data_IF_170592660115
#
_entry.id   IF_170592660115
#
_cell.length_a   1.000
_cell.length_b   1.000
_cell.length_c   1.000
_cell.angle_alpha   90.00
_cell.angle_beta   90.00
_cell.angle_gamma   90.00
#
_symmetry.space_group_name_H-M   'P 1'
#
loop_
_entity.id
_entity.type
_entity.pdbx_description
1 polymer ?
#
# COMPACT_ATOMS: atom_id res chain seq x y z
N UNK A 1 -25.88 9.09 21.50
CA UNK A 1 -24.54 9.62 21.29
C UNK A 1 -23.57 8.99 20.96
N UNK A 2 -24.00 7.88 19.66
CA UNK A 2 -23.04 6.83 18.83
C UNK A 2 -22.36 7.60 17.57
N UNK A 3 -20.80 7.35 18.16
CA UNK A 3 -19.96 7.26 17.20
C UNK A 3 -20.02 7.67 16.07
N UNK A 4 -19.47 8.95 14.96
CA UNK A 4 -18.80 8.68 13.75
C UNK A 4 -17.45 9.42 13.54
N UNK A 5 -16.65 8.48 15.02
CA UNK A 5 -15.21 8.94 14.99
C UNK A 5 -14.79 7.46 14.01
N UNK A 6 -15.45 7.00 13.44
CA UNK A 6 -14.68 5.62 12.86
C UNK A 6 -13.94 5.86 11.65
N UNK A 7 -14.76 6.88 10.66
CA UNK A 7 -14.31 7.23 9.73
C UNK A 7 -13.56 8.35 9.32
N UNK A 8 -12.91 9.23 10.38
CA UNK A 8 -12.03 10.67 10.44
C UNK A 8 -11.21 10.57 10.32
N UNK A 9 -10.27 9.21 10.92
CA UNK A 9 -8.73 8.72 11.13
C UNK A 9 -8.64 8.99 9.17
N UNK A 10 -9.24 7.21 9.02
CA UNK A 10 -9.60 7.15 7.60
C UNK A 10 -9.61 7.83 6.58
N UNK A 11 -10.82 9.29 6.82
CA UNK A 11 -10.91 10.03 5.85
C UNK A 11 -9.29 11.18 5.61
N UNK A 12 -8.86 11.57 7.57
CA UNK A 12 -8.21 12.08 7.07
C UNK A 12 -6.61 12.02 6.53
N UNK A 13 -6.30 10.27 6.52
CA UNK A 13 -5.35 9.82 6.15
C UNK A 13 -5.39 10.02 4.77
N UNK A 14 -6.72 9.61 4.11
CA UNK A 14 -7.16 10.02 3.15
C UNK A 14 -6.77 11.17 1.90
N UNK A 15 -7.28 12.04 2.81
CA UNK A 15 -8.01 13.30 2.29
C UNK A 15 -6.71 14.70 1.80
N UNK A 16 -5.66 14.42 2.63
CA UNK A 16 -4.46 15.30 2.58
C UNK A 16 -3.34 15.15 1.77
N UNK A 17 -3.08 13.27 1.53
CA UNK A 17 -2.02 12.83 0.47
C UNK A 17 -2.46 12.71 -0.89
N UNK A 18 -1.43 13.32 -1.77
CA UNK A 18 -1.56 13.29 -2.92
C UNK A 18 -1.06 11.80 -3.65
N UNK A 19 -2.33 11.01 -3.04
CA UNK A 19 -2.40 9.64 -3.90
C UNK A 19 -3.77 9.16 -3.78
N UNK A 20 -3.71 8.23 -5.39
CA UNK A 20 -4.68 7.66 -5.88
C UNK A 20 -4.58 6.24 -5.37
N UNK A 21 -5.62 5.20 -4.50
CA UNK A 21 -5.72 3.91 -4.38
C UNK A 21 -6.59 3.29 -4.97
N UNK A 22 -6.45 2.25 -5.01
CA UNK A 22 -7.61 1.15 -5.43
C UNK A 22 -7.35 -0.18 -4.89
N UNK A 23 -8.22 -0.60 -4.30
CA UNK A 23 -8.00 -1.30 -3.62
C UNK A 23 -8.26 -3.15 -4.44
N UNK A 24 -7.55 -4.12 -4.29
CA UNK A 24 -8.34 -5.05 -4.38
C UNK A 24 -8.71 -6.32 -3.70
N UNK A 25 -10.05 -6.87 -3.37
CA UNK A 25 -10.66 -7.47 -2.56
C UNK A 25 -9.79 -8.67 -2.35
N UNK A 26 -9.18 -9.05 -1.41
CA UNK A 26 -9.03 -11.03 -1.31
C UNK A 26 -9.56 -11.04 0.44
N UNK A 27 -9.64 -12.73 0.54
CA UNK A 27 -9.99 -13.43 1.59
C UNK A 27 -9.37 -13.17 2.83
N UNK A 28 -7.89 -13.26 2.62
CA UNK A 28 -7.02 -13.21 3.27
C UNK A 28 -6.88 -11.67 4.38
N UNK A 29 -7.15 -12.10 5.84
CA UNK A 29 -7.22 -10.90 6.84
C UNK A 29 -6.08 -10.17 7.29
N UNK A 30 -5.15 -10.77 6.93
CA UNK A 30 -3.52 -10.78 6.82
C UNK A 30 -2.61 -9.55 5.83
N UNK A 31 -3.22 -10.04 4.75
CA UNK A 31 -3.09 -9.82 3.31
C UNK A 31 -4.08 -8.68 2.86
N UNK A 32 -3.41 -7.44 2.46
CA UNK A 32 -4.01 -6.52 1.62
C UNK A 32 -3.10 -5.96 0.17
N UNK A 33 -4.02 -5.87 -1.07
CA UNK A 33 -3.63 -5.74 -1.91
C UNK A 33 -4.14 -4.73 -2.90
N UNK A 34 -3.46 -3.32 -3.25
CA UNK A 34 -4.03 -2.44 -3.80
C UNK A 34 -2.54 -1.62 -5.36
N UNK A 35 -3.91 -1.20 -5.86
CA UNK A 35 -2.82 -0.49 -7.09
C UNK A 35 -3.05 1.06 -6.26
N UNK A 36 -1.54 1.19 -6.60
CA UNK A 36 -1.21 3.19 -5.84
C UNK A 36 -0.01 3.77 -6.56
N UNK A 37 -0.63 4.75 -6.65
CA UNK A 37 -0.30 6.07 -8.08
C UNK A 37 -0.31 7.78 -7.16
N UNK A 38 0.57 8.54 -7.50
CA UNK A 38 0.21 9.70 -7.52
C UNK A 38 -0.51 10.05 -8.41
N UNK A 39 -1.48 10.94 -7.60
CA UNK A 39 -3.01 12.11 -8.33
C UNK A 39 -2.51 12.60 -9.33
N UNK A 40 -3.35 12.45 -10.51
CA UNK A 40 -2.45 13.06 -12.29
C UNK A 40 -2.48 14.65 -12.29
N UNK A 41 -2.98 15.08 -11.40
CA UNK A 41 -3.54 16.93 -10.90
C UNK A 41 -1.82 16.89 -10.54
N UNK A 42 -1.07 16.03 -9.90
CA UNK A 42 0.09 16.80 -9.29
C UNK A 42 1.43 15.88 -10.58
N UNK A 43 1.15 15.30 -11.87
CA UNK A 43 2.05 14.52 -12.37
C UNK A 43 3.20 15.94 -13.16
N UNK A 44 2.57 16.85 -13.46
CA UNK A 44 3.44 17.49 -14.25
C UNK A 44 4.33 18.40 -13.28
N UNK A 45 4.49 18.20 -12.04
CA UNK A 45 4.99 19.13 -10.78
C UNK A 45 6.57 17.84 -10.81
N UNK A 46 6.07 16.67 -11.38
CA UNK A 46 7.39 15.19 -11.28
C UNK A 46 8.43 15.42 -11.98
N UNK A 47 9.04 14.58 -11.94
CA UNK A 47 10.39 14.39 -13.14
C UNK A 47 10.94 13.11 -12.52
N UNK A 48 11.82 12.47 -13.91
CA UNK A 48 12.12 11.10 -13.80
C UNK A 48 13.02 11.22 -12.59
N UNK A 49 14.06 11.87 -12.09
CA UNK A 49 14.61 12.18 -11.14
C UNK A 49 14.10 12.11 -10.14
N UNK A 50 12.75 11.99 -9.67
CA UNK A 50 11.54 12.16 -8.69
C UNK A 50 11.03 10.47 -8.37
N UNK A 51 11.84 9.63 -9.00
CA UNK A 51 11.01 8.43 -9.62
C UNK A 51 11.16 7.73 -7.63
N UNK A 52 12.62 8.07 -7.43
CA UNK A 52 12.70 7.22 -6.20
C UNK A 52 12.28 7.69 -5.02
N UNK A 53 12.21 8.92 -4.91
CA UNK A 53 11.68 9.91 -3.85
C UNK A 53 10.17 8.98 -3.65
N UNK A 54 9.39 9.11 -4.99
CA UNK A 54 7.62 8.43 -4.99
C UNK A 54 7.80 7.23 -4.60
N UNK A 55 8.55 6.49 -4.70
CA UNK A 55 8.65 5.25 -4.29
C UNK A 55 8.90 4.86 -2.94
N UNK A 56 9.51 5.41 -2.03
CA UNK A 56 9.60 5.75 -0.71
C UNK A 56 8.17 5.99 -0.03
N UNK A 57 7.92 7.06 -0.41
CA UNK A 57 6.51 8.08 -0.07
C UNK A 57 5.67 7.32 -0.27
N UNK A 58 5.24 6.67 -1.57
CA UNK A 58 4.01 5.69 -1.64
C UNK A 58 3.76 4.06 -1.17
N UNK A 59 5.61 4.09 -0.67
CA UNK A 59 5.96 2.42 0.19
C UNK A 59 5.21 2.77 1.51
N UNK A 60 5.36 3.57 2.32
CA UNK A 60 4.85 4.70 3.79
C UNK A 60 3.75 4.22 3.80
N UNK A 61 2.75 5.18 2.38
CA UNK A 61 1.37 5.34 2.31
C UNK A 61 0.61 4.01 2.39
N UNK A 62 1.62 2.99 1.55
CA UNK A 62 1.06 1.86 1.54
C UNK A 62 0.68 1.38 2.42
N UNK A 63 2.14 1.06 3.40
CA UNK A 63 2.12 0.52 4.79
C UNK A 63 0.66 1.17 5.81
N UNK A 64 0.91 2.39 5.78
CA UNK A 64 -0.24 3.48 6.58
C UNK A 64 -1.72 2.30 6.06
N UNK A 65 -2.04 2.54 4.95
CA UNK A 65 -3.37 2.20 4.60
C UNK A 65 -3.49 0.08 4.82
N UNK A 66 -2.60 -0.01 4.54
CA UNK A 66 -2.59 -1.77 4.81
C UNK A 66 -2.78 -1.68 6.13
N UNK A 67 -2.27 -1.07 7.02
CA UNK A 67 -2.39 -1.69 9.12
C UNK A 67 -3.42 -1.04 9.24
N UNK A 68 -4.27 0.45 8.63
CA UNK A 68 -5.56 0.47 9.00
C UNK A 68 -6.67 -0.59 8.33
N UNK A 69 -6.45 -1.00 7.21
CA UNK A 69 -7.43 -1.89 6.44
C UNK A 69 -7.39 -3.68 7.78
N UNK A 70 -5.93 -3.55 8.10
CA UNK A 70 -5.67 -5.02 8.45
C UNK A 70 -6.48 -4.57 9.92
N UNK A 71 -6.25 -4.02 10.83
CA UNK A 71 -6.52 -3.54 12.09
C UNK A 71 -8.28 -3.64 12.17
N UNK A 72 -8.87 -3.32 10.85
CA UNK A 72 -10.58 -2.97 10.51
C UNK A 72 -11.02 -4.47 10.38
N UNK A 73 -10.58 -5.08 9.65
CA UNK A 73 -10.35 -6.49 9.52
C UNK A 73 -10.49 -7.29 10.76
N UNK A 74 -9.30 -7.08 11.50
CA UNK A 74 -9.69 -7.48 12.90
C UNK A 74 -9.94 -7.02 14.23
N UNK A 75 -11.11 -5.80 13.51
CA UNK A 75 -12.03 -5.19 14.70
C UNK A 75 -11.64 -4.55 15.66
N UNK A 76 -10.10 -4.05 15.68
CA UNK A 76 -9.32 -3.64 16.40
C UNK A 76 -9.64 -1.71 15.86
N UNK A 77 -10.10 -0.85 17.16
CA UNK A 77 -9.80 0.40 17.05
C UNK A 77 -8.46 1.00 17.05
N UNK A 78 -8.30 2.01 16.19
CA UNK A 78 -7.26 2.72 15.83
C UNK A 78 -7.72 4.15 16.44
N UNK A 79 -6.94 4.76 17.56
CA UNK A 79 -7.31 6.02 17.61
C UNK A 79 -6.07 6.95 17.26
N UNK A 80 -4.64 6.58 16.70
CA UNK A 80 -3.75 7.14 16.97
C UNK A 80 -2.72 6.15 15.93
N UNK A 81 -1.90 6.54 14.54
CA UNK A 81 -0.90 5.89 13.84
C UNK A 81 0.03 6.80 14.05
N UNK A 82 1.46 5.88 14.10
CA UNK A 82 2.74 6.73 13.98
C UNK A 82 3.48 5.49 13.69
N UNK A 83 4.52 5.52 12.42
CA UNK A 83 5.31 4.41 11.80
C UNK A 83 6.93 4.60 13.20
N UNK A 84 6.88 3.33 13.40
CA UNK A 84 8.27 3.21 14.13
C UNK A 84 9.57 3.06 13.19
N UNK A 85 9.72 2.39 12.54
CA UNK A 85 10.76 1.95 11.64
C UNK A 85 10.12 1.86 10.32
N UNK A 86 11.51 2.01 8.93
CA UNK A 86 10.67 1.69 7.55
C UNK A 86 12.20 1.26 7.37
N UNK A 87 12.01 0.33 6.65
CA UNK A 87 13.57 -0.21 5.72
C UNK A 87 12.88 -0.74 4.43
N UNK A 88 13.40 0.19 3.36
CA UNK A 88 13.40 -0.22 2.01
C UNK A 88 14.48 -0.25 1.11
N UNK A 89 13.91 -1.76 0.31
CA UNK A 89 14.92 -2.15 -0.82
C UNK A 89 14.72 -2.27 -2.35
N UNK A 90 15.68 -1.29 -2.77
CA UNK A 90 14.68 -0.30 -4.55
C UNK A 90 15.06 -1.49 -5.41
N UNK A 91 14.89 -2.44 -6.18
CA UNK A 91 15.49 -3.39 -7.05
C UNK A 91 15.59 -2.56 -8.70
N UNK A 92 15.76 -1.33 -8.78
CA UNK A 92 14.77 -1.07 -10.21
C UNK A 92 14.88 0.57 -10.24
N UNK A 93 16.29 0.83 -11.04
CA UNK A 93 16.65 2.05 -11.44
C UNK A 93 16.16 2.95 -11.56
N UNK A 94 14.98 2.42 -12.53
CA UNK A 94 14.24 3.62 -13.86
C UNK A 94 12.98 3.90 -13.36
N UNK A 95 12.83 4.54 -12.55
CA UNK A 95 11.37 4.80 -11.82
C UNK A 95 10.42 5.46 -12.53
N UNK A 96 9.54 5.36 -12.88
CA UNK A 96 8.47 6.58 -13.62
C UNK A 96 7.82 6.36 -12.36
N UNK A 97 7.70 8.11 -12.17
CA UNK A 97 7.08 8.51 -11.00
C UNK A 97 5.37 8.70 -10.82
N UNK A 98 5.18 8.97 -12.20
CA UNK A 98 3.93 8.79 -12.20
C UNK A 98 2.81 7.44 -12.61
N UNK A 99 3.58 6.58 -12.74
CA UNK A 99 3.43 5.38 -12.68
C UNK A 99 2.67 5.00 -11.81
N UNK A 100 1.41 3.51 -12.09
CA UNK A 100 0.92 2.48 -11.23
C UNK A 100 1.74 1.85 -10.74
N UNK A 101 1.48 1.46 -8.94
CA UNK A 101 2.52 0.16 -8.41
C UNK A 101 0.97 -0.78 -7.93
N UNK A 102 1.58 -1.83 -8.25
CA UNK A 102 1.13 -2.88 -7.45
C UNK A 102 1.53 -2.69 -6.18
N UNK A 103 0.77 -2.98 -4.86
CA UNK A 103 1.26 -3.24 -3.51
C UNK A 103 0.54 -4.27 -3.16
N UNK A 104 1.29 -5.55 -2.47
CA UNK A 104 1.26 -6.39 -1.94
C UNK A 104 1.79 -6.06 -0.85
N UNK A 105 0.75 -6.16 0.28
CA UNK A 105 1.20 -5.97 1.56
C UNK A 105 0.49 -7.34 2.66
N UNK A 106 1.79 -7.52 3.68
CA UNK A 106 1.73 -8.47 4.11
C UNK A 106 1.93 -8.17 5.63
N UNK A 107 0.84 -8.38 6.71
CA UNK A 107 0.79 -8.19 8.20
C UNK A 107 1.50 -9.91 9.00
N UNK A 108 2.37 -9.94 9.41
CA UNK A 108 3.33 -11.12 9.96
C UNK A 108 3.04 -11.02 10.86
N UNK A 109 2.84 -9.96 11.69
CA UNK A 109 2.57 -10.29 13.53
C UNK A 109 1.71 -8.70 13.60
N UNK A 110 0.56 -8.52 14.47
CA UNK A 110 0.04 -7.71 15.28
C UNK A 110 0.13 -8.15 16.93
N UNK A 111 0.55 -7.26 17.86
CA UNK A 111 1.05 -7.61 19.19
C UNK A 111 1.14 -6.15 19.86
N UNK A 112 0.66 -6.19 20.93
CA UNK A 112 0.61 -5.24 21.71
C UNK A 112 0.30 -3.60 20.90
N UNK A 113 -0.48 -3.91 20.20
CA UNK A 113 -1.33 -2.65 19.29
C UNK A 113 -0.04 -2.21 18.13
N UNK A 114 0.86 -3.45 17.75
CA UNK A 114 1.70 -2.60 16.77
C UNK A 114 1.64 -3.79 16.01
N UNK A 115 1.93 -3.86 14.39
CA UNK A 115 1.86 -4.53 13.29
C UNK A 115 3.29 -4.26 12.58
N UNK A 116 3.76 -5.49 12.71
CA UNK A 116 5.22 -5.93 11.80
C UNK A 116 4.15 -6.21 10.27
N UNK A 117 4.96 -5.77 9.34
CA UNK A 117 3.96 -5.35 7.67
C UNK A 117 5.58 -5.45 7.05
N UNK A 118 5.35 -6.35 5.63
CA UNK A 118 5.79 -6.46 4.60
C UNK A 118 5.37 -6.53 3.39
N UNK A 119 5.64 -5.27 2.62
CA UNK A 119 5.40 -4.77 1.49
C UNK A 119 6.30 -4.86 0.21
N UNK A 120 5.82 -5.79 -0.76
CA UNK A 120 6.39 -5.50 -2.31
C UNK A 120 5.95 -4.77 -2.98
N UNK A 121 6.11 -3.22 -3.81
CA UNK A 121 5.76 -2.76 -4.62
C UNK A 121 6.05 -3.22 -5.82
N UNK A 122 5.34 -3.20 -6.83
CA UNK A 122 5.77 -3.82 -8.25
C UNK A 122 5.02 -3.02 -9.53
N UNK A 123 5.98 -2.52 -10.12
CA UNK A 123 5.17 -1.82 -11.31
C UNK A 123 4.35 -2.23 -12.32
N UNK A 124 3.28 -1.92 -12.50
CA UNK A 124 2.88 -2.06 -13.89
C UNK A 124 2.99 -1.79 -15.23
N UNK A 125 3.28 -2.17 -16.43
CA UNK A 125 3.25 -1.76 -17.40
C UNK A 125 1.84 -1.19 -18.34
N UNK A 126 1.08 -2.03 -17.56
CA UNK A 126 -0.24 -2.18 -18.36
C UNK A 126 -1.13 -1.03 -17.15
N UNK A 127 -2.57 -1.03 -16.98
CA UNK A 127 -3.61 -0.15 -16.68
C UNK A 127 -3.87 -0.80 -15.44
N UNK A 128 -4.10 -0.69 -14.59
CA UNK A 128 -4.90 -1.57 -13.35
C UNK A 128 -6.46 -2.33 -13.73
N UNK A 129 -7.24 -1.84 -14.95
CA UNK A 129 -8.00 -2.80 -15.34
C UNK A 129 -7.70 -3.75 -16.47
N UNK A 130 -6.44 -3.87 -16.73
CA UNK A 130 -6.05 -4.82 -17.89
C UNK A 130 -5.08 -6.28 -16.72
N UNK A 131 -4.39 -4.91 -15.91
CA UNK A 131 -3.74 -6.30 -14.57
C UNK A 131 -4.59 -7.45 -14.48
N UNK A 132 -4.62 -8.54 -15.05
CA UNK A 132 -5.74 -9.72 -13.98
C UNK A 132 -5.07 -9.89 -12.55
N UNK A 133 -5.98 -9.90 -11.56
CA UNK A 133 -4.70 -10.56 -10.37
C UNK A 133 -4.71 -11.45 -10.36
N UNK A 134 -4.95 -12.38 -11.18
CA UNK A 134 -4.66 -13.80 -10.86
C UNK A 134 -3.55 -13.75 -11.46
N UNK A 135 -2.68 -13.59 -12.39
CA UNK A 135 -1.57 -13.36 -13.30
C UNK A 135 0.21 -13.14 -12.04
N UNK A 136 -0.50 -12.28 -11.00
CA UNK A 136 0.50 -11.63 -10.33
C UNK A 136 0.84 -11.99 -9.22
N UNK A 137 -0.50 -12.14 -8.34
CA UNK A 137 -0.87 -13.96 -6.96
C UNK A 137 -0.48 -15.00 -7.37
N UNK A 138 -0.11 -15.18 -8.25
CA UNK A 138 0.06 -16.41 -8.29
C UNK A 138 1.60 -16.94 -8.95
N UNK A 139 2.74 -16.00 -8.70
CA UNK A 139 4.17 -16.22 -9.23
C UNK A 139 4.72 -15.83 -7.52
N UNK A 140 3.93 -16.10 -6.67
CA UNK A 140 4.66 -16.32 -5.33
C UNK A 140 4.67 -17.87 -4.15
N UNK A 141 4.08 -18.72 -5.41
CA UNK A 141 3.57 -20.63 -4.82
C UNK A 141 4.68 -21.36 -5.62
N UNK A 142 5.58 -20.43 -6.34
CA UNK A 142 6.78 -21.60 -6.78
C UNK A 142 8.11 -20.65 -6.19
N UNK A 143 8.16 -21.51 -5.27
CA UNK A 143 9.85 -21.81 -5.23
C UNK A 143 9.81 -21.17 -3.26
N UNK A 144 9.38 -22.73 -3.15
CA UNK A 144 9.93 -23.57 -1.56
C UNK A 144 9.51 -25.27 -1.64
N UNK A 145 10.06 -25.96 -2.35
CA UNK A 145 10.58 -27.45 -2.24
C UNK A 145 12.11 -27.85 -2.21
N UNK A 146 12.03 -27.60 -0.88
CA UNK A 146 13.53 -28.54 -0.39
C UNK A 146 13.07 -30.34 -0.58
#
# INVERSE_FOLDING_TARGET
>A
LGYEFKNHILIQIRADYPVETRSIEISDVRRTVQWIRIQPQYHSALTRADGFIVVIFLSEMTMAYASLEIYNKAGIEINSYASLDQSVWIHETNINPCGWFLSVTDCEIISCGRALQRSALRRCSKMPNECRAGGILGASERKQTV
#
